data_IF_042438718404
#
_entry.id   IF_042438718404
#
_cell.length_a   1.000
_cell.length_b   1.000
_cell.length_c   1.000
_cell.angle_alpha   90.00
_cell.angle_beta   90.00
_cell.angle_gamma   90.00
#
_symmetry.space_group_name_H-M   'P 1'
#
loop_
_entity.id
_entity.type
_entity.pdbx_description
1 polymer ?
#
# COMPACT_ATOMS: atom_id res chain seq x y z
N UNK A 1 22.37 0.24 12.26
CA UNK A 1 21.55 0.45 11.20
C UNK A 1 22.75 1.02 10.41
N UNK A 2 23.48 0.66 9.13
CA UNK A 2 24.24 1.72 8.72
C UNK A 2 23.39 2.67 7.81
N UNK A 3 23.38 4.07 7.57
CA UNK A 3 23.09 4.76 7.16
C UNK A 3 23.47 5.08 5.82
N UNK A 4 22.53 5.32 4.78
CA UNK A 4 22.83 5.46 3.42
C UNK A 4 23.86 6.22 2.82
N UNK A 5 23.34 7.72 3.31
CA UNK A 5 24.19 8.66 3.37
C UNK A 5 25.66 8.73 3.99
N UNK A 6 25.68 7.94 4.71
CA UNK A 6 27.32 7.72 5.26
C UNK A 6 28.39 8.00 4.37
N UNK A 7 29.38 8.99 4.87
CA UNK A 7 30.70 8.77 3.49
C UNK A 7 31.23 7.72 2.97
N UNK A 8 31.42 6.52 3.71
CA UNK A 8 31.36 5.22 3.69
C UNK A 8 30.34 5.02 1.77
N UNK A 9 29.48 5.65 1.97
CA UNK A 9 28.90 4.83 0.94
C UNK A 9 28.72 5.79 -0.43
N UNK A 10 29.62 6.48 -0.45
CA UNK A 10 29.09 7.52 -1.63
C UNK A 10 29.55 7.29 -2.88
N UNK A 11 30.63 6.46 -2.70
CA UNK A 11 31.26 6.33 -4.46
C UNK A 11 29.90 5.07 -4.70
N UNK A 12 29.16 4.18 -4.15
CA UNK A 12 28.18 3.90 -4.43
C UNK A 12 26.95 4.08 -5.15
N UNK A 13 27.18 5.25 -4.08
CA UNK A 13 25.91 6.21 -4.30
C UNK A 13 25.78 7.25 -5.84
N UNK A 14 27.32 7.32 -6.33
CA UNK A 14 27.58 8.15 -7.21
C UNK A 14 27.54 6.95 -8.57
N UNK A 15 28.02 5.65 -8.13
CA UNK A 15 27.59 4.58 -9.29
C UNK A 15 25.99 4.59 -9.60
N UNK A 16 25.37 4.60 -8.37
CA UNK A 16 23.73 4.09 -9.14
C UNK A 16 23.18 5.79 -9.56
N UNK A 17 23.70 6.88 -9.75
CA UNK A 17 23.16 8.15 -10.04
C UNK A 17 24.14 8.02 -11.66
N UNK A 18 25.02 7.72 -11.58
CA UNK A 18 25.39 7.31 -13.02
C UNK A 18 24.75 6.55 -14.16
N UNK A 19 24.24 5.40 -13.26
CA UNK A 19 24.17 4.18 -14.00
C UNK A 19 22.31 4.25 -14.37
N UNK A 20 22.16 3.61 -15.54
CA UNK A 20 20.47 3.47 -15.93
C UNK A 20 19.75 2.35 -14.92
N UNK A 21 19.02 3.74 -14.13
CA UNK A 21 18.82 3.10 -12.68
C UNK A 21 17.12 3.41 -12.94
N UNK A 22 16.19 2.38 -12.33
CA UNK A 22 14.62 2.26 -12.14
C UNK A 22 14.64 2.67 -10.61
N UNK A 23 14.32 4.02 -10.24
CA UNK A 23 13.72 4.13 -8.97
C UNK A 23 12.25 3.87 -8.24
N UNK A 24 12.14 2.81 -7.91
CA UNK A 24 10.97 2.51 -7.01
C UNK A 24 10.46 2.76 -5.36
N UNK A 25 9.74 3.00 -5.40
CA UNK A 25 9.01 4.00 -4.30
C UNK A 25 7.90 3.11 -3.63
N UNK A 26 7.82 3.32 -1.90
CA UNK A 26 6.58 2.89 -1.25
C UNK A 26 5.99 4.31 -1.39
N UNK A 27 4.79 4.12 -1.08
CA UNK A 27 3.97 5.52 -1.03
C UNK A 27 3.87 5.39 0.80
N UNK A 28 3.18 4.66 1.56
CA UNK A 28 2.81 4.98 3.45
C UNK A 28 4.23 4.56 3.59
N UNK A 29 4.27 6.12 4.71
CA UNK A 29 5.85 6.16 5.23
C UNK A 29 6.96 6.09 4.46
N UNK A 30 7.46 6.53 3.10
CA UNK A 30 8.35 6.46 2.40
C UNK A 30 8.16 7.99 1.55
N UNK A 31 7.03 8.04 0.93
CA UNK A 31 6.58 9.65 0.41
C UNK A 31 5.38 10.33 1.12
N UNK A 32 4.34 9.54 1.96
CA UNK A 32 3.62 10.30 2.54
C UNK A 32 3.79 9.60 4.19
N UNK A 33 4.00 9.98 5.50
CA UNK A 33 4.24 10.11 6.98
C UNK A 33 3.11 8.57 7.02
N UNK A 34 3.04 7.75 7.97
CA UNK A 34 2.17 6.69 8.56
C UNK A 34 0.83 7.69 8.91
N UNK A 35 0.24 7.87 8.77
CA UNK A 35 -1.01 8.35 9.86
C UNK A 35 -2.04 7.04 9.98
N UNK A 36 -3.17 7.85 11.49
CA UNK A 36 -3.81 6.74 11.68
C UNK A 36 -4.96 6.62 10.81
N UNK A 37 -5.42 7.59 10.20
CA UNK A 37 -6.39 7.56 8.90
C UNK A 37 -5.56 7.70 8.14
N UNK A 38 -5.69 6.38 6.82
CA UNK A 38 -4.80 6.18 5.56
C UNK A 38 -5.86 7.47 4.50
N UNK A 39 -6.74 8.39 4.26
CA UNK A 39 -7.18 8.99 3.95
C UNK A 39 -6.18 10.55 4.28
N UNK A 40 -5.83 11.13 5.12
CA UNK A 40 -4.69 11.89 5.40
C UNK A 40 -3.26 11.70 5.39
N UNK A 41 -2.89 10.43 4.69
CA UNK A 41 -1.43 10.61 4.35
C UNK A 41 -1.38 11.27 3.24
N UNK A 42 -0.60 12.34 3.11
CA UNK A 42 -0.12 13.04 1.89
C UNK A 42 1.19 13.43 1.90
N UNK A 43 1.80 13.76 0.77
CA UNK A 43 2.96 13.97 0.26
C UNK A 43 3.34 15.10 1.00
N UNK A 44 4.25 15.31 1.43
CA UNK A 44 5.04 16.79 1.76
C UNK A 44 5.30 17.18 0.85
N UNK A 45 5.34 18.84 0.59
CA UNK A 45 5.45 20.00 -0.18
C UNK A 45 7.07 19.69 -0.95
N UNK A 46 7.84 19.64 0.28
CA UNK A 46 9.25 19.16 -0.23
C UNK A 46 9.47 18.36 -1.06
N UNK A 47 8.63 17.03 -0.28
CA UNK A 47 8.99 15.08 -0.66
C UNK A 47 8.18 15.46 -2.39
N UNK A 48 7.44 16.00 -2.44
CA UNK A 48 6.79 16.26 -3.96
C UNK A 48 7.72 16.66 -5.08
N UNK A 49 8.50 18.06 -4.82
CA UNK A 49 9.39 18.87 -5.45
C UNK A 49 10.78 17.86 -5.59
N UNK A 50 11.20 17.27 -4.53
CA UNK A 50 12.12 16.13 -4.95
C UNK A 50 11.58 15.23 -5.69
N UNK A 51 10.35 14.73 -5.89
CA UNK A 51 10.06 13.26 -6.74
C UNK A 51 10.02 13.77 -7.99
N UNK A 52 9.07 14.80 -8.48
CA UNK A 52 9.34 15.94 -9.55
C UNK A 52 11.03 15.73 -10.19
N UNK A 53 11.68 16.67 -9.35
CA UNK A 53 12.93 16.52 -9.93
C UNK A 53 13.75 15.49 -10.24
N UNK A 54 13.43 13.86 -9.62
CA UNK A 54 14.10 13.07 -10.04
C UNK A 54 13.27 12.54 -11.04
N UNK A 55 11.67 12.40 -10.80
CA UNK A 55 11.20 12.00 -12.17
C UNK A 55 11.20 12.54 -13.78
N UNK A 56 11.89 13.66 -13.59
CA UNK A 56 12.19 14.04 -14.81
C UNK A 56 13.54 13.55 -15.24
N UNK A 57 14.27 12.98 -14.27
CA UNK A 57 15.82 12.78 -15.01
C UNK A 57 16.44 11.16 -14.79
N UNK A 58 15.42 10.41 -13.85
CA UNK A 58 15.38 8.68 -13.75
C UNK A 58 13.70 8.35 -13.90
N UNK A 59 13.78 7.23 -14.37
CA UNK A 59 12.04 6.31 -14.54
C UNK A 59 12.26 5.91 -13.20
N UNK A 60 10.84 6.44 -12.54
CA UNK A 60 10.55 6.10 -11.44
C UNK A 60 8.93 5.55 -11.72
N UNK A 61 9.06 4.71 -10.22
CA UNK A 61 7.37 3.68 -10.31
C UNK A 61 7.17 4.21 -8.60
N UNK A 62 6.07 4.52 -8.45
CA UNK A 62 5.11 3.97 -6.76
C UNK A 62 4.55 2.88 -6.86
N UNK A 63 5.28 1.71 -5.79
CA UNK A 63 4.48 0.69 -5.55
C UNK A 63 4.10 0.82 -4.36
N UNK A 64 2.73 0.18 -3.85
CA UNK A 64 1.71 0.77 -3.34
C UNK A 64 0.80 -0.13 -2.67
N UNK A 65 0.38 -0.65 -1.66
CA UNK A 65 -0.90 -1.37 -1.31
C UNK A 65 -2.16 -0.61 -1.12
N UNK A 66 -1.82 0.41 -1.34
CA UNK A 66 -3.48 1.29 -2.09
C UNK A 66 -3.87 0.68 -3.18
N UNK A 67 -5.02 0.74 -3.40
CA UNK A 67 -5.99 0.89 -4.77
C UNK A 67 -5.00 1.88 -5.77
N UNK A 68 -4.86 1.67 -7.37
CA UNK A 68 -3.88 2.21 -7.54
C UNK A 68 -4.64 3.76 -8.20
N UNK A 69 -5.95 3.90 -8.15
CA UNK A 69 -6.60 4.90 -8.26
C UNK A 69 -6.36 5.61 -7.43
N UNK A 70 -6.64 5.33 -6.40
CA UNK A 70 -6.08 6.12 -5.01
C UNK A 70 -4.68 6.82 -4.96
N UNK A 71 -3.61 5.94 -4.83
CA UNK A 71 -1.94 6.33 -5.38
C UNK A 71 -2.17 7.42 -6.27
N UNK A 72 -2.77 6.59 -7.40
CA UNK A 72 -2.92 8.14 -8.75
C UNK A 72 -2.90 9.52 -8.30
N UNK A 73 -4.32 8.87 -7.50
CA UNK A 73 -5.07 10.56 -7.03
C UNK A 73 -4.07 11.66 -6.74
N UNK A 74 -3.25 10.70 -5.14
CA UNK A 74 -2.41 11.23 -4.74
C UNK A 74 -1.06 11.94 -4.75
N UNK A 75 -0.98 11.42 -6.11
CA UNK A 75 0.64 11.47 -7.55
C UNK A 75 0.30 12.49 -8.56
N UNK A 76 -1.56 12.90 -8.44
CA UNK A 76 -1.45 13.82 -9.64
C UNK A 76 -0.70 15.13 -9.40
N UNK A 77 -0.42 16.20 -10.41
CA UNK A 77 0.99 16.74 -10.86
C UNK A 77 2.40 15.98 -10.65
N UNK A 78 2.28 14.95 -10.35
CA UNK A 78 4.05 14.52 -10.40
C UNK A 78 3.83 13.59 -11.86
N UNK A 79 4.35 14.23 -12.97
CA UNK A 79 4.34 13.68 -13.94
C UNK A 79 5.59 12.32 -14.33
N UNK A 80 5.63 11.83 -15.27
CA UNK A 80 6.60 10.38 -15.62
C UNK A 80 6.64 9.36 -14.21
N UNK A 81 5.74 9.51 -13.81
CA UNK A 81 5.72 8.34 -12.36
C UNK A 81 4.78 7.11 -12.79
N UNK A 82 5.36 6.46 -12.70
CA UNK A 82 4.23 4.78 -13.02
C UNK A 82 4.10 4.47 -11.82
N UNK A 83 2.48 3.72 -11.61
CA UNK A 83 1.99 3.88 -10.21
C UNK A 83 1.42 2.47 -10.37
N UNK A 84 1.93 1.25 -9.44
CA UNK A 84 1.37 0.04 -9.26
C UNK A 84 0.72 0.09 -8.21
N UNK A 85 -0.32 -0.41 -8.34
CA UNK A 85 -1.26 -0.25 -7.10
C UNK A 85 -1.54 -2.01 -6.52
N UNK A 86 -2.17 -2.07 -5.12
CA UNK A 86 -2.76 -3.41 -4.73
C UNK A 86 -1.39 -4.28 -4.41
N UNK A 87 -0.56 -3.51 -4.39
CA UNK A 87 1.01 -4.79 -3.82
C UNK A 87 1.37 -5.52 -4.84
N UNK A 88 1.02 -4.95 -5.96
CA UNK A 88 2.11 -5.14 -7.17
C UNK A 88 0.75 -6.16 -8.30
N UNK A 89 -0.54 -6.14 -7.78
CA UNK A 89 -1.83 -6.59 -8.99
C UNK A 89 -2.13 -6.05 -10.04
N UNK A 90 -2.16 -4.45 -9.56
CA UNK A 90 -2.64 -3.25 -10.94
C UNK A 90 -1.04 -2.73 -11.29
N UNK A 91 -1.24 -2.69 -12.32
CA UNK A 91 -2.32 -2.31 -13.38
C UNK A 91 -2.72 -4.14 -14.32
N UNK A 92 -1.78 -4.98 -14.15
CA UNK A 92 -1.90 -5.83 -14.81
C UNK A 92 -2.71 -7.46 -14.94
N UNK A 93 -3.04 -7.39 -13.48
CA UNK A 93 -3.97 -8.77 -13.10
C UNK A 93 -5.48 -8.28 -12.64
N UNK A 94 -6.70 -8.27 -14.30
CA UNK A 94 -8.27 -7.79 -14.02
C UNK A 94 -8.60 -9.11 -14.13
N UNK A 95 -8.96 -9.99 -13.68
CA UNK A 95 -9.80 -11.42 -13.25
C UNK A 95 -11.01 -11.38 -12.64
N UNK A 96 -11.70 -11.67 -13.66
CA UNK A 96 -13.32 -11.63 -13.31
C UNK A 96 -13.46 -12.34 -12.28
N UNK A 97 -13.10 -13.32 -12.21
CA UNK A 97 -13.28 -14.11 -11.08
C UNK A 97 -12.54 -13.95 -10.22
N UNK A 98 -11.39 -13.55 -9.88
CA UNK A 98 -10.23 -12.88 -9.16
C UNK A 98 -11.64 -11.49 -8.00
N UNK A 99 -12.11 -10.61 -9.13
CA UNK A 99 -12.91 -9.76 -9.07
C UNK A 99 -14.51 -10.64 -7.85
N UNK A 100 -15.31 -12.04 -8.54
CA UNK A 100 -16.28 -12.35 -8.12
C UNK A 100 -15.49 -13.24 -6.66
N UNK A 101 -14.56 -13.77 -5.93
CA UNK A 101 -14.47 -13.45 -5.00
C UNK A 101 -13.98 -12.93 -3.90
N UNK A 102 -13.59 -12.03 -4.29
CA UNK A 102 -12.87 -10.83 -3.23
C UNK A 102 -14.33 -9.82 -3.02
N UNK A 103 -15.82 -10.47 -3.87
CA UNK A 103 -16.62 -9.23 -3.36
C UNK A 103 -17.73 -10.62 -2.28
N UNK A 104 -17.18 -11.80 -2.41
CA UNK A 104 -17.73 -12.95 -2.13
C UNK A 104 -17.26 -13.10 -0.47
N UNK A 105 -15.93 -12.67 -0.26
CA UNK A 105 -15.54 -12.69 1.01
C UNK A 105 -15.36 -10.95 1.26
N UNK A 106 -15.29 -10.07 0.85
CA UNK A 106 -15.68 -9.08 1.39
C UNK A 106 -17.59 -9.45 2.77
N UNK A 107 -18.29 -9.73 1.90
CA UNK A 107 -19.81 -10.00 2.43
C UNK A 107 -19.54 -11.61 3.45
N UNK A 108 -18.90 -12.12 3.60
CA UNK A 108 -18.32 -13.01 4.62
C UNK A 108 -18.40 -12.41 6.17
N UNK A 109 -16.84 -11.35 5.67
CA UNK A 109 -15.95 -10.38 6.89
C UNK A 109 -16.86 -9.74 7.42
N UNK A 110 -17.52 -8.86 5.97
CA UNK A 110 -18.31 -7.86 7.08
C UNK A 110 -19.71 -8.92 8.03
N UNK A 111 -19.94 -9.77 7.81
CA UNK A 111 -20.72 -10.00 8.25
C UNK A 111 -20.12 -10.71 9.56
N UNK A 112 -18.80 -11.44 9.83
CA UNK A 112 -18.21 -12.47 10.86
C UNK A 112 -18.00 -11.37 11.59
N UNK A 113 -17.47 -10.36 10.92
CA UNK A 113 -16.66 -8.89 12.07
C UNK A 113 -17.93 -7.96 12.44
N UNK A 114 -19.05 -8.13 12.03
CA UNK A 114 -20.44 -7.01 12.56
C UNK A 114 -20.55 -7.19 14.27
N UNK A 115 -20.34 -8.15 14.88
CA UNK A 115 -20.28 -8.09 16.48
C UNK A 115 -19.36 -6.66 16.91
N UNK A 116 -17.98 -6.67 16.17
CA UNK A 116 -17.13 -6.17 16.53
C UNK A 116 -16.29 -4.67 16.38
N UNK A 117 -17.26 -3.66 17.51
CA UNK A 117 -17.17 -2.32 17.15
C UNK A 117 -15.75 -1.85 16.92
N UNK A 118 -15.54 -0.89 15.96
CA UNK A 118 -14.30 -0.39 15.87
C UNK A 118 -13.51 -1.30 14.13
N UNK A 119 -14.05 -2.40 14.16
CA UNK A 119 -13.76 -2.91 13.07
C UNK A 119 -13.96 -2.67 11.70
N UNK A 120 -12.95 -2.37 10.75
CA UNK A 120 -13.40 -1.97 9.37
C UNK A 120 -13.23 -3.12 8.12
N UNK A 121 -14.00 -3.44 7.34
CA UNK A 121 -13.69 -4.17 5.99
C UNK A 121 -13.40 -3.10 4.84
N UNK A 122 -12.16 -2.71 4.37
CA UNK A 122 -12.13 -1.92 2.96
C UNK A 122 -11.70 -2.92 1.91
N UNK A 123 -12.59 -1.99 0.80
CA UNK A 123 -12.32 -3.06 -0.48
C UNK A 123 -11.43 -1.87 -0.96
N UNK A 124 -10.19 -2.71 -1.85
CA UNK A 124 -9.55 -2.36 -2.54
C UNK A 124 -9.39 -2.93 -3.83
N UNK A 125 -10.81 -3.50 -4.53
CA UNK A 125 -11.18 -4.17 -5.44
C UNK A 125 -10.57 -5.33 -5.64
N UNK A 126 -9.20 -5.53 -5.50
CA UNK A 126 -8.71 -6.85 -5.75
C UNK A 126 -8.11 -7.44 -4.71
N UNK A 127 -8.28 -6.80 -3.65
CA UNK A 127 -7.95 -7.06 -1.90
C UNK A 127 -9.08 -6.82 -0.91
N UNK A 128 -8.76 -6.93 -0.07
CA UNK A 128 -9.82 -6.52 1.59
C UNK A 128 -8.45 -6.04 2.51
N UNK A 129 -8.88 -5.10 2.90
CA UNK A 129 -8.29 -4.56 4.61
C UNK A 129 -9.00 -4.63 5.43
N UNK A 130 -8.68 -5.38 6.28
CA UNK A 130 -9.40 -4.94 7.58
C UNK A 130 -8.32 -4.49 8.73
N UNK A 131 -9.50 -3.09 9.35
CA UNK A 131 -8.98 -2.50 10.14
C UNK A 131 -9.54 -2.98 11.51
N UNK A 132 -8.62 -3.10 12.65
CA UNK A 132 -9.39 -3.71 13.95
C UNK A 132 -8.46 -2.53 14.58
N UNK A 133 -7.36 -1.46 14.37
CA UNK A 133 -6.73 -1.22 15.26
C UNK A 133 -7.99 -0.21 16.36
N UNK A 134 -8.94 0.28 15.88
CA UNK A 134 -10.17 1.09 16.47
C UNK A 134 -10.80 0.07 17.48
N UNK A 135 -10.67 -1.29 17.90
CA UNK A 135 -12.13 -2.15 18.26
C UNK A 135 -10.61 -2.22 19.92
N UNK A 136 -11.97 -1.88 20.55
CA UNK A 136 -11.84 -1.87 22.11
C UNK A 136 -11.64 -3.53 22.38
N UNK A 137 -11.92 -5.09 21.77
CA UNK A 137 -12.04 -5.92 21.43
C UNK A 137 -10.63 -6.70 20.80
N UNK A 138 -9.35 -6.11 20.62
CA UNK A 138 -8.56 -5.96 19.48
C UNK A 138 -8.06 -7.19 19.74
N UNK A 139 -7.67 -8.47 20.89
CA UNK A 139 -7.55 -9.87 20.56
C UNK A 139 -8.61 -10.49 20.49
N UNK A 140 -9.98 -10.24 20.84
CA UNK A 140 -11.07 -11.01 19.90
C UNK A 140 -11.35 -10.62 18.69
N UNK A 141 -11.37 -9.64 18.64
CA UNK A 141 -11.34 -9.20 16.81
C UNK A 141 -10.03 -9.73 16.03
N UNK A 142 -9.15 -9.71 16.43
CA UNK A 142 -7.94 -10.45 15.17
C UNK A 142 -8.12 -11.84 15.50
N UNK A 143 -9.03 -12.86 16.65
CA UNK A 143 -9.24 -13.98 16.51
C UNK A 143 -10.54 -14.55 15.40
N UNK A 144 -11.27 -13.71 15.37
CA UNK A 144 -12.87 -13.30 14.78
C UNK A 144 -11.49 -13.47 13.17
N UNK A 145 -10.99 -12.40 12.90
CA UNK A 145 -10.61 -12.19 11.36
C UNK A 145 -10.05 -13.59 11.09
N UNK A 146 -9.06 -13.88 12.35
CA UNK A 146 -8.10 -15.24 11.50
C UNK A 146 -9.20 -16.77 10.91
N UNK A 147 -10.08 -16.62 12.17
CA UNK A 147 -11.08 -17.72 11.57
C UNK A 147 -11.96 -17.73 10.42
N UNK A 148 -12.31 -16.19 10.26
CA UNK A 148 -13.08 -16.07 9.41
C UNK A 148 -12.01 -15.92 8.17
N UNK A 149 -10.91 -15.58 7.79
CA UNK A 149 -9.63 -16.15 6.78
C UNK A 149 -9.75 -17.58 6.35
N UNK A 150 -9.72 -18.63 7.52
CA UNK A 150 -9.61 -19.70 7.58
C UNK A 150 -10.82 -20.42 6.08
N UNK A 151 -12.10 -19.97 6.90
CA UNK A 151 -13.31 -20.23 6.03
C UNK A 151 -13.61 -19.63 4.96
N UNK A 152 -12.72 -18.83 4.47
CA UNK A 152 -12.49 -18.20 3.41
C UNK A 152 -12.18 -18.84 1.94
N UNK A 153 -11.29 -19.90 2.45
CA UNK A 153 -10.20 -20.87 1.63
C UNK A 153 -8.99 -20.28 0.82
N UNK A 154 -9.18 -20.67 -0.02
CA UNK A 154 -7.21 -20.31 -0.87
C UNK A 154 -6.98 -18.56 -1.00
N UNK A 155 -7.01 -18.30 0.75
CA UNK A 155 -6.58 -16.62 0.89
C UNK A 155 -5.22 -16.18 1.31
N UNK A 156 -4.58 -15.53 0.74
CA UNK A 156 -3.12 -15.25 1.26
C UNK A 156 -3.47 -13.71 2.34
N UNK A 157 -3.05 -14.28 3.59
CA UNK A 157 -3.10 -13.19 4.50
C UNK A 157 -1.67 -12.48 4.52
N UNK A 158 -2.07 -11.17 4.51
CA UNK A 158 -0.71 -10.15 4.88
C UNK A 158 -0.86 -9.61 5.95
N UNK A 159 -0.25 -9.38 6.95
CA UNK A 159 -0.04 -8.46 8.37
C UNK A 159 0.35 -7.18 7.55
N UNK A 160 -0.50 -6.34 8.00
CA UNK A 160 -0.01 -5.04 8.12
C UNK A 160 0.71 -4.46 9.33
N UNK A 161 1.40 -3.49 9.53
CA UNK A 161 2.09 -2.45 10.65
C UNK A 161 0.68 -2.27 11.27
#
# INVERSE_FOLDING_TARGET
MKHILARANRDVLRQFACSRVLLAFDYDGTLAPIVPAPEQAVMRPKTRSLLEALARRCPCVVISGRARADAVRRLRGVEAVEVIGNHGIEPWQTSSRGLLLVRRWRRVLERELAPFTGVTVEDKVHSLAVHYRRSREKKKARAAILRATVALGDVRLIRGK
#
